data_IF_950966202236
#
_entry.id   IF_950966202236
#
_cell.length_a   1.000
_cell.length_b   1.000
_cell.length_c   1.000
_cell.angle_alpha   90.00
_cell.angle_beta   90.00
_cell.angle_gamma   90.00
#
_symmetry.space_group_name_H-M   'P 1'
#
loop_
_entity.id
_entity.type
_entity.pdbx_description
1 polymer ?
#
# COMPACT_ATOMS: atom_id res chain seq x y z
N UNK A 1 6.46 1.63 -17.71
CA UNK A 1 5.03 0.93 -18.00
C UNK A 1 5.05 -0.25 -16.65
N UNK A 2 4.90 -1.28 -17.10
CA UNK A 2 4.81 -2.21 -16.12
C UNK A 2 4.93 -1.70 -14.76
N UNK A 3 5.97 -1.31 -14.03
CA UNK A 3 6.35 -1.09 -12.98
C UNK A 3 4.99 -0.17 -12.17
N UNK A 4 5.39 0.93 -13.13
CA UNK A 4 3.84 2.10 -12.67
C UNK A 4 2.65 1.26 -12.40
N UNK A 5 2.40 0.53 -13.59
CA UNK A 5 1.05 0.28 -13.77
C UNK A 5 1.05 -1.06 -11.83
N UNK A 6 2.02 -1.51 -11.75
CA UNK A 6 2.07 -2.71 -9.97
C UNK A 6 1.90 -1.83 -9.32
N UNK A 7 2.54 -0.36 -9.10
CA UNK A 7 2.37 0.04 -8.09
C UNK A 7 1.05 1.06 -8.29
N UNK A 8 0.47 1.44 -9.63
CA UNK A 8 -1.25 1.90 -9.80
C UNK A 8 -1.84 0.79 -8.87
N UNK A 9 -2.01 -0.27 -8.99
CA UNK A 9 -2.91 -1.50 -8.03
C UNK A 9 -2.50 -1.49 -6.95
N UNK A 10 -1.29 -1.59 -6.47
CA UNK A 10 -0.69 -1.57 -4.92
C UNK A 10 -1.48 -0.28 -3.95
N UNK A 11 -1.13 1.09 -5.11
CA UNK A 11 -2.03 2.35 -4.46
C UNK A 11 -3.37 2.31 -4.17
N UNK A 12 -4.34 1.84 -5.28
CA UNK A 12 -5.85 1.14 -5.11
C UNK A 12 -5.79 0.57 -4.24
N UNK A 13 -5.22 -0.71 -4.09
CA UNK A 13 -5.29 -1.44 -2.53
C UNK A 13 -5.40 -0.67 -1.24
N UNK A 14 -4.46 -0.04 -1.36
CA UNK A 14 -4.14 1.02 -0.17
C UNK A 14 -5.27 1.93 0.15
N UNK A 15 -6.15 2.47 -0.59
CA UNK A 15 -6.63 3.29 -0.97
C UNK A 15 -8.27 2.40 0.05
N UNK A 16 -8.17 1.97 -0.49
CA UNK A 16 -9.79 1.20 -0.66
C UNK A 16 -9.69 0.27 0.19
N UNK A 17 -8.78 -1.03 0.81
CA UNK A 17 -8.61 -1.68 1.61
C UNK A 17 -7.07 -1.87 2.12
N UNK A 18 -6.27 -1.20 2.57
CA UNK A 18 -5.29 -0.43 3.14
C UNK A 18 -4.84 -2.28 4.22
N UNK A 19 -5.93 -3.04 4.58
CA UNK A 19 -5.87 -4.27 5.63
C UNK A 19 -5.21 -5.56 4.50
N UNK A 20 -5.26 -5.21 3.24
CA UNK A 20 -5.16 -6.63 2.67
C UNK A 20 -3.10 -6.46 2.75
N UNK A 21 -2.91 -5.36 2.61
CA UNK A 21 -1.59 -4.84 2.31
C UNK A 21 -0.74 -5.17 3.47
N UNK A 22 -1.73 -4.84 4.95
CA UNK A 22 -0.79 -5.27 6.38
C UNK A 22 -0.94 -6.93 6.24
N UNK A 23 -2.52 -7.40 5.85
CA UNK A 23 -2.20 -8.91 6.02
C UNK A 23 -1.38 -10.20 4.88
N UNK A 24 -1.11 -9.22 4.18
CA UNK A 24 -0.25 -9.74 2.98
C UNK A 24 1.46 -9.35 3.42
N UNK A 25 1.83 -8.59 4.11
CA UNK A 25 3.26 -8.12 4.89
C UNK A 25 3.38 -8.85 5.68
N UNK A 26 2.38 -8.86 6.89
CA UNK A 26 2.81 -9.62 7.95
C UNK A 26 3.04 -11.47 7.45
N UNK A 27 2.21 -11.98 6.78
CA UNK A 27 2.94 -13.10 5.60
C UNK A 27 3.74 -13.59 5.43
N UNK A 28 4.36 -12.17 4.23
CA UNK A 28 5.57 -12.40 3.81
C UNK A 28 7.25 -11.92 4.58
N UNK A 29 6.51 -11.28 6.14
CA UNK A 29 7.80 -10.92 7.11
C UNK A 29 8.00 -11.86 7.76
N UNK A 30 7.15 -13.04 7.85
CA UNK A 30 6.63 -14.87 8.93
C UNK A 30 8.51 -15.05 9.00
N UNK A 31 9.17 -15.38 9.54
CA UNK A 31 10.69 -16.39 9.25
C UNK A 31 11.91 -14.80 9.02
N UNK A 32 11.19 -13.90 8.89
CA UNK A 32 12.37 -12.76 8.79
C UNK A 32 12.14 -11.93 10.23
N UNK A 33 11.26 -11.80 10.29
CA UNK A 33 10.99 -10.82 11.76
C UNK A 33 10.56 -11.18 12.76
N UNK A 34 10.72 -10.89 14.14
CA UNK A 34 10.49 -11.52 15.23
C UNK A 34 9.07 -11.45 15.63
N UNK A 35 8.33 -10.29 15.45
CA UNK A 35 7.13 -10.20 15.43
C UNK A 35 6.29 -9.91 14.13
N UNK A 36 5.63 -10.64 13.14
CA UNK A 36 5.38 -10.62 11.67
C UNK A 36 4.02 -10.34 11.91
N UNK A 37 3.41 -10.93 13.01
CA UNK A 37 1.73 -10.18 13.77
C UNK A 37 1.77 -9.25 14.46
N UNK A 38 2.45 -8.19 14.53
CA UNK A 38 2.49 -7.05 15.61
C UNK A 38 1.21 -6.19 15.09
N UNK A 39 1.38 -5.92 16.53
CA UNK A 39 -0.29 -4.48 16.75
C UNK A 39 -0.84 -4.36 15.05
N UNK A 40 -1.98 -4.92 14.82
CA UNK A 40 -2.70 -4.17 13.37
C UNK A 40 -2.67 -2.97 14.15
N UNK A 41 -2.77 -1.99 12.62
CA UNK A 41 -3.07 -0.78 13.14
C UNK A 41 -4.94 -0.60 13.32
N UNK A 42 -4.80 0.92 13.91
CA UNK A 42 -5.91 1.09 14.40
C UNK A 42 -6.85 2.08 13.25
N UNK A 43 -7.89 2.10 13.78
CA UNK A 43 -8.81 3.02 12.80
C UNK A 43 -8.21 3.91 12.08
N UNK A 44 -7.43 4.69 13.46
CA UNK A 44 -7.07 6.17 12.52
C UNK A 44 -5.69 5.99 12.02
N UNK A 45 -5.07 4.42 12.20
CA UNK A 45 -3.79 3.82 11.53
C UNK A 45 -4.50 3.49 9.96
N UNK A 46 -5.25 3.52 9.88
CA UNK A 46 -5.94 2.76 8.12
C UNK A 46 -5.96 4.37 7.95
N UNK A 47 -6.77 5.17 8.44
CA UNK A 47 -7.60 6.26 7.97
C UNK A 47 -5.90 7.26 7.09
N UNK A 48 -4.48 7.44 7.96
CA UNK A 48 -3.61 8.02 7.38
C UNK A 48 -3.33 6.77 6.58
N UNK A 49 -2.97 5.45 6.67
CA UNK A 49 -2.81 5.00 5.21
C UNK A 49 -3.51 5.33 4.20
N UNK A 50 -4.71 5.31 4.28
CA UNK A 50 -5.44 5.66 2.85
C UNK A 50 -5.11 7.35 2.03
N UNK A 51 -4.85 8.44 3.19
CA UNK A 51 -4.06 9.28 3.15
C UNK A 51 -2.91 9.80 2.46
N UNK A 52 -2.36 8.78 2.54
CA UNK A 52 -0.72 8.27 2.41
C UNK A 52 -0.82 7.74 0.73
N UNK A 53 -2.08 6.73 0.77
CA UNK A 53 -2.27 6.24 -0.16
C UNK A 53 -2.54 6.53 -1.20
N UNK A 54 -3.42 7.78 -1.59
CA UNK A 54 -4.18 9.06 -2.17
C UNK A 54 -3.31 9.54 -2.49
N UNK A 55 -2.42 10.49 -1.54
CA UNK A 55 -1.12 11.60 -2.28
C UNK A 55 -0.05 10.43 -3.72
N UNK A 56 0.25 8.93 -3.05
CA UNK A 56 0.94 7.95 -3.89
C UNK A 56 0.26 7.91 -4.75
N UNK A 57 -1.31 7.28 -4.80
CA UNK A 57 -1.55 7.45 -6.06
C UNK A 57 -1.94 8.65 -7.14
N UNK A 58 -1.88 9.57 -6.96
CA UNK A 58 -1.94 10.75 -8.00
C UNK A 58 -0.39 10.81 -8.34
N UNK A 59 0.56 10.51 -7.38
CA UNK A 59 1.78 11.13 -8.08
C UNK A 59 2.12 9.67 -9.27
N UNK A 60 1.62 8.43 -8.87
CA UNK A 60 1.96 7.19 -10.21
C UNK A 60 1.24 7.25 -11.19
N UNK A 61 -0.45 8.01 -11.07
CA UNK A 61 -0.81 8.64 -12.52
C UNK A 61 -0.45 9.55 -13.02
N UNK A 62 0.15 10.74 -12.56
CA UNK A 62 0.79 11.99 -12.80
C UNK A 62 2.43 10.90 -14.02
N UNK A 63 2.84 10.41 -13.37
CA UNK A 63 4.32 9.94 -13.61
C UNK A 63 3.66 8.72 -14.86
N UNK A 64 2.65 7.96 -14.69
CA UNK A 64 2.20 7.44 -16.26
C UNK A 64 1.73 8.45 -16.96
N UNK A 65 1.13 9.28 -16.77
CA UNK A 65 0.37 10.32 -17.54
C UNK A 65 1.92 11.07 -18.91
N UNK A 66 2.45 11.18 -17.91
CA UNK A 66 4.06 11.80 -18.39
C UNK A 66 4.78 10.60 -19.41
N UNK A 67 5.02 9.73 -18.84
CA UNK A 67 5.60 8.45 -19.58
C UNK A 67 4.47 7.85 -20.78
N UNK A 68 3.44 8.22 -20.95
CA UNK A 68 3.03 8.38 -22.21
C UNK A 68 3.10 8.78 -23.61
#
# INVERSE_FOLDING_TARGET
MLVLCFFLVLGVIQVVRPQLLWKANARLQRGWVKNPDATEPTSKGYAMSRTVGVIFLGLVIWMLVQQL
#
